data_IF_953453381454
#
_entry.id   IF_953453381454
#
_cell.length_a   1.000
_cell.length_b   1.000
_cell.length_c   1.000
_cell.angle_alpha   90.00
_cell.angle_beta   90.00
_cell.angle_gamma   90.00
#
_symmetry.space_group_name_H-M   'P 1'
#
loop_
_entity.id
_entity.type
_entity.pdbx_description
1 polymer ?
#
# COMPACT_ATOMS: atom_id res chain seq x y z
N UNK A 1 -13.82 20.58 -2.60
CA UNK A 1 -13.53 21.49 -3.94
C UNK A 1 -12.93 21.12 -5.06
N UNK A 2 -11.86 20.54 -4.84
CA UNK A 2 -10.93 19.50 -5.41
C UNK A 2 -11.44 17.99 -6.16
N UNK A 3 -12.42 17.76 -5.46
CA UNK A 3 -12.88 16.41 -6.02
C UNK A 3 -14.39 17.17 -7.11
N UNK A 4 -14.76 17.62 -6.32
CA UNK A 4 -15.71 18.54 -7.39
C UNK A 4 -15.67 18.96 -8.96
N UNK A 5 -14.74 19.85 -8.71
CA UNK A 5 -14.02 20.26 -9.74
C UNK A 5 -13.47 19.40 -10.90
N UNK A 6 -12.98 18.23 -10.30
CA UNK A 6 -12.45 17.11 -10.99
C UNK A 6 -13.57 16.67 -11.70
N UNK A 7 -14.92 15.89 -10.94
CA UNK A 7 -15.35 15.83 -11.65
C UNK A 7 -16.38 16.46 -12.67
N UNK A 8 -16.43 17.58 -12.02
CA UNK A 8 -17.22 18.66 -13.32
C UNK A 8 -16.72 18.54 -14.42
N UNK A 9 -15.20 18.86 -14.54
CA UNK A 9 -13.94 19.01 -15.62
C UNK A 9 -14.54 17.30 -16.27
N UNK A 10 -13.83 16.60 -15.35
CA UNK A 10 -14.30 14.83 -16.35
C UNK A 10 -15.56 14.64 -17.21
N UNK A 11 -16.43 15.22 -16.41
CA UNK A 11 -18.13 15.29 -17.01
C UNK A 11 -18.09 15.65 -18.39
N UNK A 12 -17.13 17.26 -18.59
CA UNK A 12 -17.37 17.98 -19.68
C UNK A 12 -16.87 17.44 -20.66
N UNK A 13 -15.25 17.02 -20.80
CA UNK A 13 -14.28 16.44 -20.98
C UNK A 13 -14.82 14.97 -21.71
N UNK A 14 -15.83 14.08 -20.99
CA UNK A 14 -16.05 12.76 -21.43
C UNK A 14 -17.34 13.00 -22.07
N UNK A 15 -18.21 13.75 -21.88
CA UNK A 15 -19.59 14.36 -22.64
C UNK A 15 -19.69 13.88 -23.79
N UNK A 16 -18.65 14.16 -24.62
CA UNK A 16 -18.73 13.45 -26.50
C UNK A 16 -18.90 11.67 -26.48
N UNK A 17 -18.10 11.24 -25.38
CA UNK A 17 -18.37 9.70 -25.79
C UNK A 17 -18.98 9.24 -24.90
N UNK A 18 -19.20 9.53 -23.44
CA UNK A 18 -20.22 8.92 -22.62
C UNK A 18 -21.52 10.04 -22.34
N UNK A 19 -22.55 10.70 -23.06
CA UNK A 19 -23.51 11.19 -23.06
C UNK A 19 -24.56 11.23 -22.19
N UNK A 20 -25.45 10.13 -21.84
CA UNK A 20 -26.16 10.06 -21.13
C UNK A 20 -25.29 9.89 -18.93
N UNK A 21 -24.22 9.33 -19.31
CA UNK A 21 -24.05 9.00 -18.11
C UNK A 21 -23.58 10.29 -16.98
N UNK A 22 -22.34 11.46 -18.46
CA UNK A 22 -21.63 12.71 -18.04
C UNK A 22 -23.36 13.56 -17.90
N UNK A 23 -23.96 12.83 -18.39
CA UNK A 23 -25.55 14.03 -17.65
C UNK A 23 -25.99 13.86 -16.79
N UNK A 24 -25.97 12.77 -16.42
CA UNK A 24 -26.72 11.97 -15.04
C UNK A 24 -25.77 12.92 -13.80
N UNK A 25 -24.11 12.46 -14.01
CA UNK A 25 -23.36 12.89 -13.19
C UNK A 25 -23.41 14.18 -12.87
N UNK A 26 -23.94 15.02 -14.30
CA UNK A 26 -23.32 16.85 -13.97
C UNK A 26 -25.06 17.03 -13.34
N UNK A 27 -26.11 16.82 -14.00
CA UNK A 27 -27.17 17.12 -12.86
C UNK A 27 -26.98 16.95 -11.49
N UNK A 28 -26.70 15.73 -11.28
CA UNK A 28 -26.89 15.27 -9.65
C UNK A 28 -25.34 16.25 -9.31
N UNK A 29 -24.63 15.95 -9.44
CA UNK A 29 -23.37 17.35 -9.14
C UNK A 29 -22.82 18.41 -8.88
N UNK A 30 -23.70 18.99 -9.92
CA UNK A 30 -24.01 20.76 -10.61
C UNK A 30 -25.20 21.26 -9.85
N UNK A 31 -26.89 20.41 -10.23
CA UNK A 31 -27.98 21.21 -10.16
C UNK A 31 -28.14 21.69 -12.05
N UNK A 32 -27.30 21.89 -12.76
CA UNK A 32 -27.33 22.75 -13.88
C UNK A 32 -28.01 21.48 -15.08
N UNK A 33 -28.79 22.18 -15.86
CA UNK A 33 -29.26 21.98 -16.66
C UNK A 33 -28.69 20.75 -17.81
N UNK A 34 -27.98 20.61 -17.98
CA UNK A 34 -27.11 19.84 -18.97
C UNK A 34 -25.56 20.14 -19.36
N UNK A 35 -24.67 18.71 -19.31
CA UNK A 35 -23.39 19.14 -19.27
C UNK A 35 -23.73 19.72 -21.17
N UNK A 36 -23.91 19.03 -21.95
CA UNK A 36 -23.78 19.16 -23.48
C UNK A 36 -24.49 20.44 -23.93
N UNK A 37 -24.51 21.34 -23.01
CA UNK A 37 -24.96 22.92 -23.47
C UNK A 37 -23.26 23.77 -22.38
N UNK A 38 -22.61 23.49 -21.87
CA UNK A 38 -21.71 23.81 -21.43
C UNK A 38 -20.42 23.98 -22.48
N UNK A 39 -19.90 25.11 -22.17
CA UNK A 39 -18.56 25.74 -22.85
C UNK A 39 -17.19 24.28 -22.33
N UNK A 40 -16.40 24.12 -23.72
CA UNK A 40 -15.32 23.11 -23.27
C UNK A 40 -14.35 23.51 -22.30
N UNK A 41 -13.70 22.90 -21.47
CA UNK A 41 -12.63 23.15 -20.59
C UNK A 41 -11.31 23.81 -21.19
N UNK A 42 -11.06 24.20 -20.63
CA UNK A 42 -9.68 24.94 -21.43
C UNK A 42 -8.46 24.71 -19.85
N UNK A 43 -7.41 24.83 -20.37
CA UNK A 43 -6.05 24.50 -19.45
C UNK A 43 -5.75 25.84 -18.32
N UNK A 44 -6.68 27.58 -19.01
CA UNK A 44 -6.53 28.33 -18.32
C UNK A 44 -7.68 28.43 -17.26
N UNK A 45 -8.77 27.51 -17.16
CA UNK A 45 -9.65 27.43 -15.79
C UNK A 45 -8.96 27.01 -14.98
N UNK A 46 -7.69 26.02 -15.34
CA UNK A 46 -7.34 25.47 -14.01
C UNK A 46 -6.14 25.80 -13.69
N UNK A 47 -5.83 25.52 -11.85
CA UNK A 47 -4.50 26.00 -11.21
C UNK A 47 -3.21 24.84 -11.76
N UNK A 48 -2.17 25.77 -12.10
CA UNK A 48 -1.27 25.55 -12.87
C UNK A 48 -0.36 25.82 -11.42
N UNK A 49 0.46 24.06 -10.96
CA UNK A 49 1.40 23.84 -10.28
C UNK A 49 2.30 22.80 -10.39
N UNK A 50 3.36 23.22 -11.44
CA UNK A 50 4.39 22.35 -11.67
C UNK A 50 5.03 21.36 -10.68
N UNK A 51 5.39 22.47 -9.46
CA UNK A 51 6.14 21.41 -7.88
C UNK A 51 4.90 21.07 -7.40
N UNK A 52 3.79 20.96 -7.34
CA UNK A 52 2.79 20.08 -7.06
C UNK A 52 2.82 18.74 -7.33
N UNK A 53 2.94 18.75 -8.92
CA UNK A 53 2.71 17.71 -10.07
C UNK A 53 4.23 16.92 -9.58
N UNK A 54 5.09 17.52 -9.33
CA UNK A 54 6.48 16.94 -9.23
C UNK A 54 6.10 16.16 -8.01
N UNK A 55 5.98 16.42 -6.87
CA UNK A 55 5.54 16.31 -5.55
C UNK A 55 4.90 14.73 -5.59
N UNK A 56 3.65 14.93 -6.18
CA UNK A 56 2.82 13.64 -6.13
C UNK A 56 3.59 12.92 -7.08
N UNK A 57 4.17 12.62 -8.06
CA UNK A 57 4.89 11.89 -8.58
C UNK A 57 6.09 11.44 -8.34
N UNK A 58 6.29 11.92 -7.30
CA UNK A 58 7.61 11.76 -6.25
C UNK A 58 6.73 10.60 -5.32
N UNK A 59 5.66 10.93 -4.78
CA UNK A 59 4.71 10.02 -3.92
C UNK A 59 4.10 8.83 -4.18
N UNK A 60 3.78 8.95 -5.70
CA UNK A 60 3.32 7.77 -6.52
C UNK A 60 4.39 7.15 -6.61
N UNK A 61 5.33 7.67 -6.93
CA UNK A 61 6.89 6.37 -7.35
C UNK A 61 7.27 6.30 -6.04
N UNK A 62 7.14 6.49 -5.05
CA UNK A 62 7.70 5.81 -3.85
C UNK A 62 6.39 5.10 -3.25
N UNK A 63 5.07 5.21 -3.26
CA UNK A 63 4.26 4.12 -3.18
C UNK A 63 3.66 2.77 -3.74
N UNK A 64 4.47 3.14 -5.28
CA UNK A 64 4.58 1.97 -6.22
C UNK A 64 5.47 1.54 -6.19
N UNK A 65 7.11 1.97 -5.81
CA UNK A 65 8.35 0.59 -5.18
C UNK A 65 7.75 0.10 -4.00
N UNK A 66 7.00 0.62 -2.99
CA UNK A 66 6.60 -0.04 -1.87
C UNK A 66 5.75 -1.20 -1.55
N UNK A 67 4.65 -0.93 -2.67
CA UNK A 67 4.02 -1.15 -2.87
C UNK A 67 4.30 -3.18 -3.58
N UNK A 68 5.86 -2.70 -4.80
CA UNK A 68 6.12 -3.09 -5.53
C UNK A 68 6.80 -4.39 -4.81
N UNK A 69 7.42 -4.27 -3.81
CA UNK A 69 8.13 -5.11 -2.46
C UNK A 69 7.49 -5.78 -1.61
N UNK A 70 6.39 -5.46 -1.51
CA UNK A 70 5.18 -6.35 -0.59
C UNK A 70 4.72 -7.13 -1.81
N UNK A 71 4.67 -7.07 -3.06
CA UNK A 71 4.18 -8.37 -4.02
C UNK A 71 5.48 -9.40 -4.38
N UNK A 72 6.53 -8.77 -4.11
CA UNK A 72 7.55 -9.58 -4.25
C UNK A 72 7.56 -10.81 -3.37
N UNK A 73 7.43 -9.99 -2.09
CA UNK A 73 7.66 -10.94 -0.57
C UNK A 73 6.07 -11.26 -0.51
N UNK A 74 5.03 -11.63 -1.40
CA UNK A 74 4.13 -12.21 -0.91
C UNK A 74 3.05 -11.32 0.52
N UNK A 75 3.45 -10.04 0.43
CA UNK A 75 2.52 -9.41 1.88
C UNK A 75 1.62 -8.83 1.33
N UNK A 76 0.04 -8.92 1.50
CA UNK A 76 -1.19 -8.08 1.21
C UNK A 76 -1.08 -6.91 1.97
N UNK A 77 -1.79 -6.26 1.04
CA UNK A 77 -1.95 -4.63 1.55
C UNK A 77 -2.46 -4.52 2.62
N UNK A 78 -3.43 -4.97 2.81
CA UNK A 78 -4.22 -4.99 3.98
C UNK A 78 -3.64 -5.44 5.71
N UNK A 79 -2.45 -6.08 5.34
CA UNK A 79 -1.86 -6.40 6.11
C UNK A 79 -0.90 -4.74 7.11
N UNK A 80 -1.12 -4.72 8.08
CA UNK A 80 -0.68 -3.26 8.29
C UNK A 80 1.13 -3.71 8.59
N UNK A 81 2.20 -2.63 8.10
CA UNK A 81 3.50 -3.41 8.51
C UNK A 81 3.96 -2.20 9.47
N UNK A 82 5.50 -2.61 9.89
CA UNK A 82 5.96 -1.71 11.13
C UNK A 82 6.41 -0.20 10.40
N UNK A 83 7.33 -0.08 9.29
CA UNK A 83 7.66 1.28 8.99
C UNK A 83 8.10 1.21 7.34
N UNK A 84 8.05 2.25 6.54
CA UNK A 84 8.93 2.71 6.00
C UNK A 84 9.95 3.59 5.86
N UNK A 85 10.85 3.45 5.61
CA UNK A 85 12.42 4.39 5.33
C UNK A 85 12.30 4.97 3.62
N UNK A 86 12.06 5.95 3.83
CA UNK A 86 12.78 6.88 2.41
C UNK A 86 14.06 7.21 2.51
N UNK A 87 15.05 7.04 1.92
CA UNK A 87 16.30 7.77 1.69
C UNK A 87 15.89 8.70 0.46
N UNK A 88 16.62 9.70 0.17
CA UNK A 88 16.92 10.58 -1.15
C UNK A 88 17.43 12.08 -0.65
N UNK A 89 17.93 12.85 -1.89
CA UNK A 89 18.50 13.84 -1.54
C UNK A 89 16.85 15.27 -1.37
N UNK A 90 15.81 15.08 -1.77
CA UNK A 90 14.78 15.03 -1.70
C UNK A 90 14.16 14.97 -1.22
N UNK A 91 14.19 14.03 -0.02
CA UNK A 91 12.94 13.47 0.93
C UNK A 91 12.21 14.43 1.57
N UNK A 92 12.41 15.36 2.47
CA UNK A 92 12.16 16.93 2.47
C UNK A 92 10.68 17.33 1.61
N UNK A 93 10.73 17.14 0.32
CA UNK A 93 9.51 17.66 -0.37
C UNK A 93 8.34 16.62 0.32
N UNK A 94 8.58 15.09 0.93
CA UNK A 94 7.87 14.20 1.03
C UNK A 94 7.23 14.33 1.92
N UNK A 95 7.78 15.87 3.11
CA UNK A 95 7.23 15.42 4.33
C UNK A 95 5.82 15.54 4.59
N UNK A 96 5.38 16.35 3.93
CA UNK A 96 3.75 16.91 3.52
C UNK A 96 2.35 15.89 3.47
N UNK A 97 3.34 15.19 3.07
CA UNK A 97 2.73 14.08 2.36
C UNK A 97 2.78 12.63 3.13
N UNK A 98 3.14 12.60 4.23
CA UNK A 98 3.56 11.36 5.12
C UNK A 98 2.64 10.86 5.27
N UNK A 99 0.96 11.50 5.45
CA UNK A 99 -0.03 10.60 5.86
C UNK A 99 -0.51 9.72 4.79
N UNK A 100 -0.31 10.77 3.78
CA UNK A 100 -0.97 9.68 2.31
C UNK A 100 -0.18 8.69 1.66
N UNK A 101 1.18 8.85 1.72
CA UNK A 101 2.34 7.44 1.50
C UNK A 101 1.91 6.16 2.44
N UNK A 102 1.49 6.67 3.62
CA UNK A 102 1.02 5.78 4.95
C UNK A 102 -0.03 5.27 4.75
N UNK A 103 -0.44 5.92 4.53
CA UNK A 103 -1.85 5.09 3.57
C UNK A 103 -2.37 4.34 2.72
N UNK A 104 -1.18 4.96 1.69
CA UNK A 104 -1.33 4.16 0.26
C UNK A 104 -0.84 2.60 0.67
N UNK A 105 0.32 2.41 1.16
CA UNK A 105 1.35 1.61 1.87
C UNK A 105 1.02 0.79 2.69
N UNK A 106 -0.07 1.47 3.86
CA UNK A 106 -0.26 0.67 4.88
C UNK A 106 0.70 0.44 5.68
N UNK A 107 1.18 1.66 6.57
CA UNK A 107 2.33 1.45 7.01
C UNK A 107 2.21 1.76 8.41
N UNK A 108 3.08 1.66 9.74
CA UNK A 108 2.31 2.46 10.69
C UNK A 108 3.74 3.65 10.92
N UNK A 109 4.38 3.89 10.15
CA UNK A 109 5.61 5.24 10.64
C UNK A 109 5.84 5.17 9.16
N UNK A 110 6.37 6.52 8.69
CA UNK A 110 7.20 6.78 7.43
C UNK A 110 8.48 7.69 7.96
N UNK A 111 9.64 6.86 7.63
CA UNK A 111 10.77 7.97 7.99
C UNK A 111 11.31 8.47 6.49
N UNK A 112 11.56 9.72 6.55
CA UNK A 112 12.51 10.43 5.58
C UNK A 112 13.73 10.73 6.21
N UNK A 113 14.62 10.15 5.61
CA UNK A 113 16.46 10.27 5.79
C UNK A 113 16.86 10.93 4.74
N UNK A 114 18.28 11.64 5.39
CA UNK A 114 18.76 11.45 3.11
C UNK A 114 19.65 10.35 3.33
N UNK A 115 19.92 10.12 1.74
CA UNK A 115 20.90 9.30 1.56
C UNK A 115 22.53 9.30 1.71
N UNK A 116 23.07 8.40 2.65
CA UNK A 116 24.43 8.20 2.80
C UNK A 116 25.04 7.57 2.37
N UNK A 117 27.17 8.00 2.22
CA UNK A 117 27.70 6.97 1.72
C UNK A 117 28.05 5.54 2.19
N UNK A 118 27.31 5.38 3.01
CA UNK A 118 27.55 3.94 3.54
C UNK A 118 25.85 2.79 3.49
N UNK A 119 25.45 3.59 3.22
CA UNK A 119 23.85 3.03 2.39
C UNK A 119 24.30 2.14 1.28
N UNK A 120 25.66 2.19 0.46
CA UNK A 120 25.94 1.49 -0.57
C UNK A 120 27.20 0.68 -0.81
N UNK A 121 26.92 -0.48 -1.17
CA UNK A 121 28.12 -1.42 -1.63
C UNK A 121 28.48 -0.74 -2.91
N UNK A 122 29.84 -0.72 -3.31
CA UNK A 122 30.52 -0.32 -4.19
C UNK A 122 30.40 -1.54 -5.01
N UNK A 123 29.96 -1.85 -6.51
CA UNK A 123 30.29 -3.38 -7.39
C UNK A 123 30.78 -2.60 -8.50
N UNK A 124 32.49 -2.56 -8.24
CA UNK A 124 33.28 -2.61 -9.60
C UNK A 124 33.09 -3.69 -10.58
N UNK A 125 32.82 -3.15 -11.85
CA UNK A 125 32.89 -4.07 -13.17
C UNK A 125 34.17 -4.49 -13.35
N UNK A 126 34.37 -5.60 -13.03
CA UNK A 126 35.52 -6.34 -12.95
C UNK A 126 36.21 -6.43 -15.02
N UNK A 127 34.77 -6.65 -15.76
CA UNK A 127 35.20 -6.60 -16.79
C UNK A 127 35.59 -5.37 -17.90
N UNK A 128 35.32 -4.22 -17.13
CA UNK A 128 35.24 -2.53 -18.14
C UNK A 128 36.54 -2.12 -17.08
N UNK A 129 36.88 -2.76 -15.95
CA UNK A 129 38.07 -2.12 -15.08
C UNK A 129 39.28 -3.38 -15.81
N UNK A 130 38.95 -4.24 -15.68
CA UNK A 130 40.39 -4.78 -16.28
C UNK A 130 41.41 -4.69 -17.13
N UNK A 131 40.98 -4.08 -18.45
CA UNK A 131 41.79 -3.31 -19.57
C UNK A 131 42.37 -2.56 -19.17
N UNK A 132 41.88 -1.30 -17.86
CA UNK A 132 42.33 -0.10 -17.80
C UNK A 132 43.27 -0.06 -16.14
N UNK A 133 43.10 -1.15 -15.40
CA UNK A 133 43.43 -0.94 -14.38
C UNK A 133 44.43 -2.30 -13.90
N UNK A 134 44.23 -3.24 -14.91
CA UNK A 134 44.87 -4.47 -14.49
C UNK A 134 45.17 -5.21 -13.51
N UNK A 135 46.31 -5.39 -12.65
CA UNK A 135 46.24 -5.66 -11.05
C UNK A 135 45.67 -4.85 -10.05
N UNK A 136 45.70 -3.60 -10.11
CA UNK A 136 45.17 -2.86 -9.26
C UNK A 136 43.15 -3.06 -9.03
N UNK A 137 42.82 -3.76 -10.31
CA UNK A 137 41.32 -4.14 -9.73
C UNK A 137 41.27 -4.88 -8.71
N UNK A 138 42.06 -5.72 -8.39
CA UNK A 138 41.76 -6.72 -7.12
C UNK A 138 42.19 -6.05 -5.97
N UNK A 139 42.73 -4.80 -5.97
CA UNK A 139 42.52 -3.78 -4.51
C UNK A 139 41.50 -3.12 -4.56
N UNK A 140 41.16 -2.56 -5.65
CA UNK A 140 39.92 -1.80 -6.20
C UNK A 140 38.54 -2.69 -5.57
N UNK A 141 38.61 -3.69 -5.66
CA UNK A 141 37.18 -4.81 -5.44
C UNK A 141 37.67 -5.18 -3.65
N UNK A 142 38.51 -5.03 -3.27
CA UNK A 142 38.59 -5.14 -1.64
C UNK A 142 38.24 -4.41 -1.02
N UNK A 143 38.62 -2.84 -1.66
CA UNK A 143 38.41 -1.72 -0.62
C UNK A 143 37.12 -1.32 -1.37
N UNK A 144 36.91 -1.83 -2.31
CA UNK A 144 34.80 -1.96 -2.22
C UNK A 144 34.27 -2.36 -1.31
N UNK A 145 34.92 -3.53 -0.86
CA UNK A 145 33.94 -4.57 -0.46
C UNK A 145 34.21 -4.11 1.16
N UNK A 146 35.19 -3.42 1.67
CA UNK A 146 35.50 -3.17 2.63
C UNK A 146 34.95 -1.46 2.75
N UNK A 147 34.00 -1.09 2.30
CA UNK A 147 33.35 0.24 2.08
C UNK A 147 34.40 1.37 2.01
N UNK A 148 35.41 0.91 1.72
CA UNK A 148 36.55 2.42 1.59
C UNK A 148 36.37 3.02 -0.17
N UNK A 149 34.91 3.57 -0.23
CA UNK A 149 35.09 4.67 -1.14
C UNK A 149 34.14 5.28 -0.94
N UNK A 150 34.32 7.03 -1.64
CA UNK A 150 33.94 8.00 -1.42
C UNK A 150 32.96 8.95 -2.84
N UNK A 151 32.09 9.27 -3.06
CA UNK A 151 31.30 9.69 -4.37
C UNK A 151 31.87 11.32 -4.25
N UNK A 152 32.31 11.55 -5.57
CA UNK A 152 32.89 13.04 -5.97
C UNK A 152 31.71 13.73 -6.24
N UNK A 153 31.93 14.88 -6.58
CA UNK A 153 30.52 15.81 -6.42
C UNK A 153 30.11 15.74 -8.32
N UNK A 154 31.38 15.25 -9.05
CA UNK A 154 30.74 15.11 -10.72
C UNK A 154 30.34 13.52 -10.84
N UNK A 155 29.74 12.62 -9.99
CA UNK A 155 29.21 11.67 -10.09
C UNK A 155 30.03 10.17 -10.32
N UNK A 156 31.58 10.58 -9.95
CA UNK A 156 32.78 9.35 -10.25
C UNK A 156 32.80 9.21 -8.82
N UNK A 157 33.56 7.85 -8.77
CA UNK A 157 33.82 7.19 -7.43
C UNK A 157 35.03 7.13 -7.13
N UNK A 158 35.82 7.60 -6.03
CA UNK A 158 37.08 7.30 -5.34
C UNK A 158 36.96 6.07 -4.55
N UNK A 159 37.89 5.15 -4.97
CA UNK A 159 37.77 3.86 -3.98
C UNK A 159 39.79 3.16 -4.15
N UNK A 160 40.12 3.29 -3.16
CA UNK A 160 41.56 2.97 -2.84
C UNK A 160 42.78 4.08 -3.91
N UNK A 161 42.24 4.91 -4.32
CA UNK A 161 43.00 5.51 -5.10
C UNK A 161 43.40 5.78 -6.27
N UNK A 162 41.51 5.51 -6.93
CA UNK A 162 41.29 5.52 -8.18
C UNK A 162 40.03 5.86 -8.35
N UNK A 163 39.81 6.85 -9.49
CA UNK A 163 38.65 7.30 -9.86
C UNK A 163 37.89 6.73 -11.04
N UNK A 164 36.62 5.48 -10.30
CA UNK A 164 35.73 5.30 -11.17
C UNK A 164 34.35 5.90 -11.43
N UNK A 165 34.81 5.88 -13.23
CA UNK A 165 34.09 6.55 -14.26
C UNK A 165 32.33 6.33 -14.43
N UNK A 166 31.37 6.44 -14.47
CA UNK A 166 29.91 6.18 -15.46
C UNK A 166 30.00 4.79 -16.40
N UNK A 167 29.57 3.60 -15.54
CA UNK A 167 30.21 2.30 -16.14
C UNK A 167 30.98 1.65 -15.63
N UNK A 168 31.80 2.39 -15.13
CA UNK A 168 33.04 0.82 -14.43
C UNK A 168 32.57 0.62 -13.49
N UNK A 169 31.27 1.09 -12.50
CA UNK A 169 30.96 0.58 -11.10
C UNK A 169 29.68 0.95 -11.08
N UNK A 170 28.74 -0.08 -10.34
CA UNK A 170 27.29 -0.26 -10.10
C UNK A 170 27.52 0.34 -8.51
N UNK A 171 26.86 0.87 -8.19
CA UNK A 171 26.40 1.84 -6.52
C UNK A 171 24.82 0.88 -6.41
N UNK A 172 25.41 -0.70 -5.51
CA UNK A 172 24.16 -1.21 -5.06
C UNK A 172 23.91 -0.71 -3.53
N UNK A 173 22.91 -0.92 -3.25
CA UNK A 173 22.23 -0.84 -1.51
C UNK A 173 23.39 -1.48 -0.78
N UNK A 174 23.43 -1.37 0.51
CA UNK A 174 24.82 -2.09 1.50
C UNK A 174 23.96 -3.05 2.42
N UNK A 175 23.06 -2.68 2.40
CA UNK A 175 21.73 -3.82 2.94
C UNK A 175 21.58 -4.49 1.72
N UNK A 176 22.09 -5.51 1.54
CA UNK A 176 21.83 -6.74 0.85
C UNK A 176 20.56 -6.77 -0.32
N UNK A 177 20.69 -8.21 -0.59
CA UNK A 177 19.34 -8.21 -1.45
C UNK A 177 18.28 -8.36 -0.75
N UNK A 178 18.16 -7.91 0.38
CA UNK A 178 17.44 -7.88 1.54
C UNK A 178 15.79 -7.49 0.97
N UNK A 179 14.73 -8.56 1.07
CA UNK A 179 13.56 -8.81 0.69
C UNK A 179 12.95 -7.33 0.58
N UNK A 180 13.15 -6.56 1.75
CA UNK A 180 12.38 -5.25 1.92
C UNK A 180 12.98 -4.52 1.25
N UNK A 181 14.25 -4.20 0.33
CA UNK A 181 15.01 -2.56 -0.30
C UNK A 181 14.74 -3.12 -1.53
N UNK A 182 14.76 -1.29 -2.03
CA UNK A 182 14.71 -1.31 -3.64
C UNK A 182 15.29 -0.04 -3.37
N UNK A 183 15.99 0.61 -4.48
CA UNK A 183 16.67 1.46 -5.16
C UNK A 183 16.34 2.04 -6.00
N UNK A 184 15.42 3.23 -6.66
CA UNK A 184 14.67 3.85 -8.04
C UNK A 184 14.83 5.41 -8.15
N UNK A 185 15.00 5.77 -9.55
CA UNK A 185 15.05 7.28 -9.41
C UNK A 185 15.67 7.84 -8.04
N UNK A 186 17.00 7.52 -7.96
CA UNK A 186 17.94 8.20 -6.71
C UNK A 186 17.39 7.92 -5.27
N UNK A 187 16.30 7.60 -5.04
CA UNK A 187 15.54 7.06 -4.04
C UNK A 187 16.08 5.67 -3.43
N UNK A 188 16.05 5.69 -2.02
CA UNK A 188 16.16 4.26 -1.55
C UNK A 188 14.79 3.61 -0.38
N UNK A 189 14.41 2.72 -0.83
CA UNK A 189 13.30 2.57 -0.21
C UNK A 189 12.85 0.96 0.73
N UNK A 190 12.97 1.41 2.15
CA UNK A 190 12.94 -0.36 2.65
C UNK A 190 11.87 -0.24 3.52
N UNK A 191 11.23 -1.20 3.31
CA UNK A 191 10.22 -1.23 3.90
C UNK A 191 10.07 -2.44 5.18
N UNK A 192 10.04 -2.21 5.54
CA UNK A 192 9.84 -3.40 7.25
C UNK A 192 9.03 -4.60 7.01
N UNK A 193 9.51 -5.77 6.56
CA UNK A 193 8.59 -7.07 6.68
C UNK A 193 8.42 -7.57 7.66
N UNK A 194 8.67 -7.34 9.44
CA UNK A 194 8.89 -7.48 10.44
C UNK A 194 6.92 -7.87 10.47
N UNK A 195 6.18 -9.10 10.95
CA UNK A 195 5.09 -8.96 10.94
C UNK A 195 5.09 -9.21 12.82
N UNK A 196 4.74 -8.74 13.38
CA UNK A 196 4.28 -8.95 15.01
C UNK A 196 2.70 -9.36 14.92
N UNK A 197 2.52 -10.11 16.32
CA UNK A 197 1.61 -10.75 16.84
C UNK A 197 0.60 -9.41 16.75
N UNK A 198 0.93 -8.08 16.85
CA UNK A 198 -0.64 -7.36 16.80
C UNK A 198 -0.61 -7.35 15.80
N UNK A 199 0.18 -7.10 15.10
CA UNK A 199 -0.27 -6.30 13.06
C UNK A 199 -0.58 -7.42 12.67
N UNK A 200 -0.19 -8.84 12.74
CA UNK A 200 -1.40 -9.72 12.33
C UNK A 200 -2.49 -9.59 12.97
N UNK A 201 -3.08 -9.41 14.19
CA UNK A 201 -4.40 -9.56 14.65
C UNK A 201 -5.18 -8.29 13.95
N UNK A 202 -4.34 -7.24 13.47
CA UNK A 202 -4.65 -5.79 12.58
C UNK A 202 -5.49 -6.31 11.35
N UNK A 203 -4.63 -7.24 10.77
CA UNK A 203 -4.56 -7.32 9.42
C UNK A 203 -5.90 -8.55 9.38
N UNK A 204 -5.72 -8.96 10.50
CA UNK A 204 -6.70 -10.48 10.39
C UNK A 204 -8.28 -9.69 10.91
N UNK A 205 -8.37 -8.49 11.40
CA UNK A 205 -9.35 -7.69 11.44
C UNK A 205 -9.72 -7.11 10.41
N UNK A 206 -9.13 -6.14 9.32
CA UNK A 206 -9.47 -5.45 8.38
C UNK A 206 -9.34 -6.93 7.28
N UNK A 207 -9.50 -8.22 7.61
CA UNK A 207 -9.77 -8.76 6.71
C UNK A 207 -11.40 -9.57 6.41
N UNK A 208 -11.64 -9.26 7.74
CA UNK A 208 -12.66 -9.56 8.66
C UNK A 208 -13.99 -8.57 8.14
N UNK A 209 -13.45 -7.18 8.20
CA UNK A 209 -14.14 -6.19 7.95
C UNK A 209 -14.37 -5.98 6.37
N UNK A 210 -13.44 -6.33 5.42
CA UNK A 210 -13.86 -6.70 4.16
C UNK A 210 -15.09 -7.77 3.67
N UNK A 211 -14.74 -9.30 4.01
CA UNK A 211 -15.33 -10.04 4.19
C UNK A 211 -16.83 -9.57 4.93
N UNK A 212 -17.20 -9.13 5.83
CA UNK A 212 -18.34 -8.50 6.02
C UNK A 212 -19.17 -7.18 5.33
N UNK A 213 -18.44 -6.41 4.49
CA UNK A 213 -18.57 -5.11 3.42
C UNK A 213 -18.91 -6.22 2.70
N UNK A 214 -18.76 -7.34 2.21
CA UNK A 214 -19.05 -8.25 1.05
C UNK A 214 -20.13 -8.62 0.92
N UNK A 215 -20.73 -9.47 2.35
CA UNK A 215 -21.63 -10.20 2.69
C UNK A 215 -22.68 -8.89 2.86
N UNK A 216 -22.31 -7.90 3.28
CA UNK A 216 -23.56 -7.01 3.57
C UNK A 216 -24.40 -6.27 1.92
N UNK A 217 -23.28 -6.32 1.47
CA UNK A 217 -23.52 -6.56 -0.25
C UNK A 217 -24.30 -7.37 -0.99
N UNK A 218 -23.68 -8.47 -0.69
CA UNK A 218 -24.86 -9.61 -1.38
C UNK A 218 -26.07 -9.86 -0.55
N UNK A 219 -25.97 -9.71 0.65
CA UNK A 219 -27.63 -9.34 1.51
C UNK A 219 -28.13 -8.25 1.21
N UNK A 220 -28.12 -7.05 0.00
CA UNK A 220 -28.29 -6.71 -0.60
C UNK A 220 -29.18 -5.55 0.59
N UNK A 221 -28.05 -5.49 1.54
CA UNK A 221 -28.35 -4.01 2.32
C UNK A 221 -27.98 -2.52 1.87
N UNK A 222 -28.10 -1.60 2.80
CA UNK A 222 -27.79 -0.24 2.03
C UNK A 222 -26.68 -0.01 3.19
N UNK A 223 -26.20 0.93 2.19
CA UNK A 223 -24.51 1.15 2.46
C UNK A 223 -24.63 2.06 3.97
N UNK A 224 -26.07 2.45 4.56
CA UNK A 224 -26.07 3.21 6.01
C UNK A 224 -26.72 2.10 6.82
N UNK A 225 -27.14 1.27 6.19
CA UNK A 225 -27.81 -0.36 7.21
C UNK A 225 -27.01 0.08 8.43
N UNK A 226 -27.62 -0.74 9.78
CA UNK A 226 -27.30 -0.91 10.94
C UNK A 226 -27.36 -2.62 10.60
N UNK A 227 -26.34 -2.94 11.77
CA UNK A 227 -26.88 -4.05 11.41
C UNK A 227 -25.99 -5.15 12.68
N UNK A 228 -26.77 -6.26 13.02
CA UNK A 228 -26.13 -7.26 13.87
C UNK A 228 -25.26 -8.38 13.47
N UNK A 229 -24.32 -8.40 13.84
CA UNK A 229 -22.80 -9.68 13.79
C UNK A 229 -22.43 -10.55 14.42
N UNK A 230 -21.86 -11.71 14.25
CA UNK A 230 -21.94 -12.59 15.14
C UNK A 230 -20.40 -13.35 14.09
N UNK A 231 -19.46 -13.33 14.82
CA UNK A 231 -18.29 -13.77 13.82
C UNK A 231 -17.60 -15.28 14.61
N UNK A 232 -17.66 -16.30 13.97
CA UNK A 232 -17.38 -17.96 14.43
C UNK A 232 -15.46 -18.06 13.85
N UNK A 233 -15.05 -18.04 14.91
CA UNK A 233 -13.48 -18.21 14.85
C UNK A 233 -13.35 -19.23 14.90
N UNK A 234 -12.32 -19.89 14.11
CA UNK A 234 -11.72 -21.29 14.03
C UNK A 234 -10.82 -21.56 14.74
N UNK A 235 -10.18 -20.54 15.44
CA UNK A 235 -8.47 -20.93 16.44
C UNK A 235 -8.83 -19.42 17.51
N UNK A 236 -8.16 -20.21 18.39
CA UNK A 236 -8.32 -19.10 20.00
C UNK A 236 -7.36 -17.83 19.43
N UNK A 237 -6.63 -18.06 18.67
CA UNK A 237 -5.68 -17.17 18.07
C UNK A 237 -6.81 -15.68 17.34
N UNK A 238 -7.26 -16.18 16.59
CA UNK A 238 -8.01 -15.61 15.99
C UNK A 238 -9.32 -15.16 16.85
N UNK A 239 -9.95 -15.71 17.28
CA UNK A 239 -10.71 -15.65 18.34
C UNK A 239 -10.21 -14.18 19.47
N UNK A 240 -8.77 -14.10 19.73
CA UNK A 240 -8.27 -13.35 20.62
C UNK A 240 -7.82 -11.58 19.99
N UNK A 241 -7.28 -11.87 18.71
CA UNK A 241 -7.08 -11.17 17.22
C UNK A 241 -8.58 -10.23 17.39
N UNK A 242 -9.93 -10.60 17.26
CA UNK A 242 -10.56 -10.23 17.24
C UNK A 242 -11.30 -9.56 18.04
N UNK A 243 -11.43 -9.99 18.88
CA UNK A 243 -11.63 -9.24 20.68
C UNK A 243 -10.77 -8.11 20.44
N UNK A 244 -9.57 -8.57 20.33
CA UNK A 244 -8.50 -7.17 20.84
C UNK A 244 -8.86 -5.45 19.73
N UNK A 245 -9.68 -6.25 18.74
CA UNK A 245 -9.93 -5.42 17.60
C UNK A 245 -11.49 -5.03 16.99
N UNK A 246 -12.56 -5.56 18.21
CA UNK A 246 -14.01 -5.65 18.15
C UNK A 246 -14.42 -4.03 18.10
N UNK A 247 -13.78 -3.21 18.18
CA UNK A 247 -14.46 -1.73 18.21
C UNK A 247 -14.15 -1.00 16.84
N UNK A 248 -13.39 -1.33 16.49
CA UNK A 248 -12.77 -1.16 15.11
C UNK A 248 -13.74 -1.95 14.12
N UNK A 249 -13.86 -3.18 14.24
CA UNK A 249 -14.86 -3.96 13.25
C UNK A 249 -16.81 -3.35 13.48
N UNK A 250 -16.82 -3.15 14.64
CA UNK A 250 -18.23 -2.37 15.12
C UNK A 250 -18.27 -1.27 13.86
N UNK A 251 -17.29 -0.44 14.15
CA UNK A 251 -17.33 1.08 13.57
C UNK A 251 -17.71 0.73 11.96
N UNK A 252 -16.72 0.30 11.82
CA UNK A 252 -16.31 0.20 10.06
C UNK A 252 -17.55 -0.62 8.90
N UNK A 253 -18.05 -1.42 10.26
CA UNK A 253 -19.22 -2.49 9.55
C UNK A 253 -20.88 -1.93 9.89
N UNK A 254 -21.30 -0.86 10.73
CA UNK A 254 -21.82 -0.25 11.17
C UNK A 254 -22.66 -1.27 12.45
N UNK A 255 -21.76 -2.13 12.79
CA UNK A 255 -22.59 -2.86 13.87
C UNK A 255 -22.85 -2.59 15.16
N UNK A 256 -24.23 -2.67 15.39
CA UNK A 256 -24.67 -2.64 17.06
C UNK A 256 -24.56 -3.31 18.12
N UNK A 257 -24.53 -4.42 17.90
CA UNK A 257 -23.71 -5.35 18.62
C UNK A 257 -23.39 -6.84 17.38
N UNK A 258 -21.90 -7.06 18.38
CA UNK A 258 -21.09 -7.90 17.58
C UNK A 258 -20.96 -8.70 18.96
N UNK A 259 -21.24 -10.43 18.12
CA UNK A 259 -20.34 -11.72 19.58
C UNK A 259 -19.38 -12.29 18.33
N UNK A 260 -18.53 -12.78 19.21
CA UNK A 260 -17.08 -13.30 18.94
C UNK A 260 -17.04 -14.98 19.50
N UNK A 261 -17.54 -15.83 18.62
CA UNK A 261 -18.06 -17.29 18.84
C UNK A 261 -16.85 -18.50 18.45
N UNK A 262 -16.23 -19.07 19.36
CA UNK A 262 -15.61 -20.17 19.04
C UNK A 262 -16.66 -21.11 17.66
N UNK A 263 -15.96 -21.46 16.51
CA UNK A 263 -16.52 -22.67 15.16
C UNK A 263 -16.36 -23.97 15.72
N UNK A 264 -17.86 -24.92 15.91
CA UNK A 264 -17.54 -26.33 15.98
C UNK A 264 -15.87 -26.78 15.16
N UNK A 265 -15.57 -28.27 15.61
CA UNK A 265 -14.25 -28.30 14.86
C UNK A 265 -15.19 -29.19 13.50
N UNK A 266 -16.52 -28.96 13.03
CA UNK A 266 -17.11 -29.80 12.30
C UNK A 266 -17.49 -28.97 10.94
N UNK A 267 -17.21 -27.31 11.67
CA UNK A 267 -17.63 -25.88 10.59
C UNK A 267 -16.68 -25.66 10.16
N UNK A 268 -15.21 -25.86 10.68
CA UNK A 268 -14.18 -25.60 10.16
C UNK A 268 -13.55 -25.91 8.81
N UNK A 269 -14.33 -26.88 8.08
CA UNK A 269 -13.89 -27.18 6.34
C UNK A 269 -14.50 -25.81 5.77
N UNK A 270 -13.86 -25.64 4.67
CA UNK A 270 -14.58 -24.31 3.62
C UNK A 270 -15.58 -24.78 2.33
N UNK A 271 -16.09 -25.87 2.91
CA UNK A 271 -17.09 -26.67 1.87
C UNK A 271 -18.60 -26.43 2.40
N UNK A 272 -18.58 -24.60 2.24
CA UNK A 272 -20.00 -24.54 2.30
C UNK A 272 -20.85 -23.84 3.77
N UNK A 273 -21.47 -22.94 3.88
CA UNK A 273 -22.26 -22.32 4.33
C UNK A 273 -22.28 -22.43 5.91
N UNK A 274 -21.69 -22.21 7.22
CA UNK A 274 -21.51 -22.17 8.47
C UNK A 274 -23.14 -21.12 9.26
N UNK A 275 -24.01 -21.84 8.42
CA UNK A 275 -25.26 -20.63 8.51
C UNK A 275 -26.34 -21.60 9.12
N UNK A 276 -26.00 -22.97 9.29
CA UNK A 276 -27.04 -24.17 9.00
C UNK A 276 -27.76 -24.01 10.85
N UNK A 277 -26.96 -23.18 11.29
CA UNK A 277 -27.90 -23.21 12.68
C UNK A 277 -28.34 -22.01 13.13
N UNK A 278 -28.56 -21.33 11.93
CA UNK A 278 -28.98 -19.26 12.37
C UNK A 278 -29.82 -19.14 11.19
N UNK A 279 -31.43 -19.07 12.20
CA UNK A 279 -32.25 -19.26 11.33
C UNK A 279 -32.68 -17.83 10.07
N UNK A 280 -33.54 -18.49 9.03
CA UNK A 280 -33.64 -17.50 8.10
C UNK A 280 -33.65 -15.97 7.79
N UNK A 281 -33.24 -15.56 8.93
CA UNK A 281 -32.65 -14.24 8.89
C UNK A 281 -31.69 -13.77 8.98
N UNK A 282 -30.81 -14.78 8.98
CA UNK A 282 -29.11 -14.09 8.49
C UNK A 282 -28.59 -14.69 7.46
N UNK A 283 -27.71 -13.62 6.88
CA UNK A 283 -27.31 -14.03 5.89
C UNK A 283 -25.50 -14.29 5.94
N UNK A 284 -25.27 -15.28 5.61
CA UNK A 284 -23.99 -15.84 5.99
C UNK A 284 -22.81 -15.53 4.95
N UNK A 285 -21.62 -15.59 5.32
CA UNK A 285 -20.40 -15.27 4.45
C UNK A 285 -19.10 -15.92 5.34
N UNK A 286 -17.76 -16.23 4.65
CA UNK A 286 -16.68 -16.83 5.14
C UNK A 286 -16.04 -16.11 4.86
N UNK A 287 -14.68 -15.98 5.60
CA UNK A 287 -13.38 -15.38 5.25
C UNK A 287 -12.08 -16.34 5.57
N UNK A 288 -11.90 -16.91 4.59
CA UNK A 288 -10.45 -17.70 4.23
C UNK A 288 -9.24 -16.62 5.05
N UNK A 289 -8.68 -16.84 5.68
CA UNK A 289 -7.61 -16.26 6.63
C UNK A 289 -6.22 -16.84 6.23
N UNK A 290 -6.09 -18.39 5.73
CA UNK A 290 -5.28 -18.56 5.47
C UNK A 290 -4.61 -20.01 6.15
N UNK A 291 -3.48 -20.62 6.07
CA UNK A 291 -2.94 -22.11 6.88
C UNK A 291 -3.18 -21.91 8.44
N UNK A 292 -2.97 -20.89 9.26
CA UNK A 292 -2.78 -20.36 10.16
C UNK A 292 -3.61 -19.86 11.03
N UNK A 293 -4.53 -19.01 10.47
CA UNK A 293 -5.37 -18.52 11.31
C UNK A 293 -7.15 -18.92 11.16
N UNK A 294 -6.99 -19.94 9.88
CA UNK A 294 -8.30 -20.50 9.43
C UNK A 294 -9.40 -19.85 8.74
N UNK A 295 -10.79 -20.41 9.52
CA UNK A 295 -12.02 -19.42 8.88
C UNK A 295 -12.36 -18.73 9.34
N UNK A 296 -12.60 -17.58 9.30
CA UNK A 296 -13.97 -16.55 10.19
C UNK A 296 -15.24 -16.74 9.46
N UNK A 297 -16.13 -17.47 10.07
CA UNK A 297 -17.55 -17.40 9.73
C UNK A 297 -18.65 -16.11 10.20
N UNK A 298 -18.80 -15.44 9.14
CA UNK A 298 -19.46 -13.87 9.42
C UNK A 298 -21.28 -14.13 9.00
N UNK A 299 -21.86 -14.15 9.94
CA UNK A 299 -23.45 -14.11 10.09
C UNK A 299 -23.91 -13.05 10.37
N UNK A 300 -24.72 -12.53 9.30
CA UNK A 300 -25.14 -10.59 9.59
C UNK A 300 -27.03 -10.43 10.05
N UNK A 301 -27.36 -9.79 10.14
CA UNK A 301 -28.87 -9.34 9.76
C UNK A 301 -28.74 -8.10 9.84
N UNK A 302 -30.15 -7.64 9.89
CA UNK A 302 -30.25 -5.65 9.41
C UNK A 302 -30.93 -5.73 11.46
N UNK A 303 -30.04 -4.42 11.57
CA UNK A 303 -30.86 -4.46 12.82
C UNK A 303 -32.11 -3.46 12.63
N UNK A 304 -33.18 -3.61 13.33
CA UNK A 304 -34.50 -3.51 12.77
C UNK A 304 -34.68 -1.95 12.65
#
# INVERSE_FOLDING_TARGET
DTLYTVLEVTSRLAAPLLPMITEQVWRGLTGQASVHLTDWPTAQDLPDNDGLVADMDAVRSVCSVALSIRKANRVRVRQPLPSLTVQGADHEHLRDYIDLIKDEVNVKVVHLEALTAQTFVLRPNARVLGPRLGSKVQHVIRAARAGEFTENPDGSVSCAGEVLTSGEFELTPAVGDDAGTRFEAGRMILLDLTLTSELLAEGLARDVIRGIQESRREAGLAISDRIRLTLGAASVSAATALRAHQDLIARETLACELSIEALPEAEQEPSGTSAANMGAEWSAGNVDLGADDGLVAIALRRAG
#
